data_IF_949899732408
#
_entry.id   IF_949899732408
#
_cell.length_a   1.000
_cell.length_b   1.000
_cell.length_c   1.000
_cell.angle_alpha   90.00
_cell.angle_beta   90.00
_cell.angle_gamma   90.00
#
_symmetry.space_group_name_H-M   'P 1'
#
loop_
_entity.id
_entity.type
_entity.pdbx_description
1 polymer ?
#
# COMPACT_ATOMS: atom_id res chain seq x y z
N UNK A 1 10.18 11.83 2.76
CA UNK A 1 8.87 11.81 2.84
C UNK A 1 7.72 11.67 3.88
N UNK A 2 7.17 13.26 4.80
CA UNK A 2 6.31 13.37 5.92
C UNK A 2 5.07 13.68 5.46
N UNK A 3 4.25 13.19 6.51
CA UNK A 3 3.07 13.89 6.47
C UNK A 3 2.45 13.97 7.96
N UNK A 4 1.84 14.92 7.86
CA UNK A 4 1.41 15.41 9.56
C UNK A 4 0.04 14.75 10.10
N UNK A 5 -0.34 14.52 11.09
CA UNK A 5 -1.23 13.44 11.52
C UNK A 5 -2.47 13.65 11.21
N UNK A 6 -3.42 15.00 11.07
CA UNK A 6 -4.42 15.57 10.37
C UNK A 6 -4.56 14.56 8.57
N UNK A 7 -3.82 14.79 7.70
CA UNK A 7 -3.49 14.09 6.38
C UNK A 7 -3.84 12.32 6.62
N UNK A 8 -3.07 11.82 7.79
CA UNK A 8 -2.59 10.62 7.84
C UNK A 8 -4.18 10.32 8.21
N UNK A 9 -5.07 10.04 9.13
CA UNK A 9 -6.29 10.25 9.96
C UNK A 9 -7.12 10.34 8.90
N UNK A 10 -7.18 11.37 7.73
CA UNK A 10 -8.27 11.23 6.64
C UNK A 10 -8.34 10.38 5.46
N UNK A 11 -6.89 9.14 5.82
CA UNK A 11 -6.67 7.93 4.72
C UNK A 11 -6.59 6.62 5.51
N UNK A 12 -6.33 6.58 6.57
CA UNK A 12 -6.16 5.47 7.43
C UNK A 12 -6.34 5.76 8.89
N UNK A 13 -6.90 4.51 9.37
CA UNK A 13 -7.05 4.22 10.93
C UNK A 13 -5.31 4.56 11.49
N UNK A 14 -5.07 5.36 12.22
CA UNK A 14 -3.67 5.80 12.44
C UNK A 14 -3.52 5.23 13.56
N UNK A 15 -4.54 4.40 14.49
CA UNK A 15 -4.44 3.97 15.46
C UNK A 15 -3.82 2.38 15.36
N UNK A 16 -4.08 1.81 13.94
CA UNK A 16 -3.30 0.68 13.46
C UNK A 16 -2.20 0.79 12.73
N UNK A 17 -1.79 2.06 12.63
CA UNK A 17 -0.58 2.27 11.83
C UNK A 17 0.75 3.12 12.75
N UNK A 18 0.19 3.60 13.66
CA UNK A 18 1.05 4.51 14.54
C UNK A 18 2.17 3.89 15.30
N UNK A 19 2.25 2.25 15.81
CA UNK A 19 3.54 1.51 16.07
C UNK A 19 4.42 0.85 15.11
N UNK A 20 3.97 1.45 14.21
CA UNK A 20 4.78 0.53 12.88
C UNK A 20 5.45 1.97 11.75
N UNK A 21 4.97 3.19 12.54
CA UNK A 21 5.52 4.16 12.01
C UNK A 21 6.63 5.26 12.17
N UNK A 22 7.89 5.64 11.87
CA UNK A 22 8.47 6.64 12.58
C UNK A 22 7.59 7.99 12.54
N UNK A 23 7.73 8.58 14.23
CA UNK A 23 7.26 10.16 14.46
C UNK A 23 8.69 10.27 14.64
N UNK A 24 8.16 11.84 13.91
CA UNK A 24 9.51 12.87 13.68
C UNK A 24 9.41 14.23 14.90
N UNK A 25 9.73 13.78 16.20
CA UNK A 25 9.23 14.98 17.02
C UNK A 25 10.49 16.13 16.85
N UNK A 26 9.99 17.01 17.36
CA UNK A 26 8.73 17.87 18.08
C UNK A 26 7.68 18.08 17.06
N UNK A 27 7.95 17.95 15.66
CA UNK A 27 7.21 18.81 14.95
C UNK A 27 5.60 18.01 14.27
N UNK A 28 5.72 16.80 15.62
CA UNK A 28 4.01 15.61 15.29
C UNK A 28 4.51 15.60 13.64
N UNK A 29 5.37 15.00 12.97
CA UNK A 29 5.33 14.83 11.49
C UNK A 29 5.38 12.79 11.59
N UNK A 30 5.01 12.20 10.62
CA UNK A 30 5.16 10.80 10.17
C UNK A 30 6.42 10.99 9.03
N UNK A 31 6.81 9.74 9.39
CA UNK A 31 7.65 9.53 7.59
C UNK A 31 6.30 8.54 7.28
N UNK A 32 6.48 8.03 5.96
CA UNK A 32 5.47 7.46 5.11
C UNK A 32 5.81 6.05 5.06
N UNK A 33 4.57 5.68 5.31
CA UNK A 33 4.80 3.92 5.15
C UNK A 33 4.85 3.06 3.94
N UNK A 34 4.00 4.07 3.25
CA UNK A 34 3.44 3.96 1.95
C UNK A 34 3.19 5.13 1.31
N UNK A 35 3.47 5.58 0.04
CA UNK A 35 2.88 6.61 -0.98
C UNK A 35 1.69 6.31 -1.45
N UNK A 36 0.50 5.56 -0.82
CA UNK A 36 -0.87 5.55 -0.66
C UNK A 36 -1.65 6.39 -0.21
N UNK A 37 -1.04 6.97 1.29
CA UNK A 37 -1.64 7.62 2.20
C UNK A 37 -1.29 9.37 1.61
N UNK A 38 -0.01 9.71 1.35
CA UNK A 38 0.34 11.01 0.81
C UNK A 38 -0.56 11.24 -0.78
N UNK A 39 -0.87 10.08 -1.85
CA UNK A 39 -0.83 10.44 -2.45
C UNK A 39 -2.62 10.21 -2.61
N UNK A 40 -3.70 9.97 -1.72
CA UNK A 40 -5.01 9.80 -1.26
C UNK A 40 -4.84 10.89 -1.05
N UNK A 41 -4.25 11.23 0.04
CA UNK A 41 -4.50 12.21 1.11
C UNK A 41 -4.32 14.47 0.18
N UNK A 42 -3.50 13.67 -0.93
CA UNK A 42 -3.57 15.12 -2.32
C UNK A 42 -4.62 16.08 -2.73
N UNK A 43 -6.13 15.18 -2.69
CA UNK A 43 -7.56 15.17 -2.79
C UNK A 43 -8.17 15.56 -1.28
N UNK A 44 -7.59 15.79 -0.40
CA UNK A 44 -8.29 16.06 1.15
C UNK A 44 -8.79 17.72 0.97
N UNK A 45 -10.37 17.63 1.01
CA UNK A 45 -11.09 18.54 1.06
C UNK A 45 -11.69 19.01 -0.52
N UNK A 46 -10.88 18.51 -1.54
CA UNK A 46 -11.48 18.50 -2.68
C UNK A 46 -12.68 17.77 -3.28
N UNK A 47 -13.40 18.66 -4.51
CA UNK A 47 -14.42 18.18 -5.30
C UNK A 47 -14.10 17.53 -6.70
N UNK A 48 -13.88 16.52 -6.88
CA UNK A 48 -12.89 16.22 -8.23
C UNK A 48 -14.36 16.13 -9.24
N UNK A 49 -14.52 16.80 -10.40
CA UNK A 49 -15.36 16.30 -11.20
C UNK A 49 -15.58 15.43 -11.67
N UNK A 50 -16.78 14.82 -12.17
CA UNK A 50 -17.05 13.28 -12.57
C UNK A 50 -16.16 13.39 -14.03
N UNK A 51 -16.16 14.03 -14.88
CA UNK A 51 -15.55 13.70 -16.11
C UNK A 51 -13.67 13.61 -16.25
N UNK A 52 -13.09 13.79 -15.28
CA UNK A 52 -11.52 13.98 -14.62
C UNK A 52 -12.09 12.52 -14.11
N UNK A 53 -12.98 11.78 -14.06
CA UNK A 53 -12.97 10.46 -13.16
C UNK A 53 -12.51 9.21 -14.54
N UNK A 54 -11.97 7.95 -14.33
CA UNK A 54 -11.12 7.87 -12.99
C UNK A 54 -9.71 8.35 -13.36
N UNK A 55 -8.99 8.91 -11.80
CA UNK A 55 -7.90 9.45 -11.45
C UNK A 55 -6.88 8.34 -11.64
N UNK A 56 -6.04 8.15 -12.30
CA UNK A 56 -4.53 6.90 -12.10
C UNK A 56 -3.94 8.06 -11.63
N UNK A 57 -2.86 7.39 -10.45
CA UNK A 57 -2.01 7.35 -10.42
C UNK A 57 -0.76 6.64 -10.11
N UNK A 58 0.26 7.37 -9.88
CA UNK A 58 1.51 6.23 -9.62
C UNK A 58 2.55 6.65 -9.14
N UNK A 59 3.05 6.63 -7.57
CA UNK A 59 4.05 7.04 -6.33
C UNK A 59 5.01 6.75 -6.51
N UNK A 60 6.41 6.58 -6.69
CA UNK A 60 7.42 5.78 -6.51
C UNK A 60 8.10 6.88 -5.44
N UNK A 61 8.28 5.87 -4.27
CA UNK A 61 8.97 6.64 -2.82
C UNK A 61 9.90 5.60 -2.07
N UNK A 62 10.40 6.33 -1.05
CA UNK A 62 10.76 5.43 0.05
C UNK A 62 10.15 5.51 0.84
N UNK A 63 9.92 4.07 1.62
CA UNK A 63 9.03 3.96 2.73
C UNK A 63 9.50 3.50 3.74
N UNK A 64 9.11 3.80 4.92
CA UNK A 64 9.83 3.86 6.25
C UNK A 64 8.60 3.01 7.63
N UNK A 65 9.25 1.60 7.62
CA UNK A 65 8.72 0.77 8.73
C UNK A 65 9.49 0.54 9.84
N UNK A 66 8.69 0.67 11.06
CA UNK A 66 9.55 -0.07 12.31
C UNK A 66 9.73 -1.75 12.20
N UNK A 67 8.79 -2.34 11.46
CA UNK A 67 8.66 -3.63 11.74
C UNK A 67 8.14 -4.71 12.62
N UNK A 68 7.91 -3.72 13.38
CA UNK A 68 7.63 -4.17 15.47
C UNK A 68 6.70 -5.18 14.94
N UNK A 69 6.84 -6.27 15.65
CA UNK A 69 5.84 -7.73 15.78
C UNK A 69 5.88 -8.58 14.54
N UNK A 70 6.79 -8.55 13.86
CA UNK A 70 6.55 -9.22 12.57
C UNK A 70 6.77 -10.71 13.12
N UNK A 71 5.71 -12.13 12.33
CA UNK A 71 5.44 -13.16 12.44
C UNK A 71 6.73 -13.70 11.89
N UNK A 72 7.82 -14.60 12.63
CA UNK A 72 9.13 -14.88 12.15
C UNK A 72 10.36 -14.25 12.31
N UNK A 73 10.77 -14.85 13.13
CA UNK A 73 12.49 -14.66 13.17
C UNK A 73 13.41 -14.82 11.99
N UNK A 74 12.82 -15.51 11.21
CA UNK A 74 13.05 -15.77 9.84
C UNK A 74 13.34 -14.53 8.81
N UNK A 75 12.76 -13.38 8.82
CA UNK A 75 12.08 -12.43 7.80
C UNK A 75 13.32 -11.09 8.37
N UNK A 76 14.12 -11.30 8.81
CA UNK A 76 14.96 -10.01 9.52
C UNK A 76 15.80 -10.41 8.03
N UNK A 77 16.56 -8.98 7.88
CA UNK A 77 17.53 -8.91 6.71
C UNK A 77 17.24 -8.34 5.57
N UNK A 78 17.82 -8.98 4.48
CA UNK A 78 17.37 -8.66 3.24
C UNK A 78 16.26 -8.41 3.14
N UNK A 79 14.86 -9.19 3.71
CA UNK A 79 13.81 -9.54 3.41
C UNK A 79 13.12 -8.57 3.81
N UNK A 80 13.65 -7.89 4.90
CA UNK A 80 12.58 -6.68 5.82
C UNK A 80 13.53 -6.10 6.56
N UNK A 81 13.70 -4.86 5.55
CA UNK A 81 14.15 -3.71 6.18
C UNK A 81 13.43 -2.12 6.45
N UNK A 82 14.04 -1.12 7.08
CA UNK A 82 13.18 -0.42 8.02
C UNK A 82 13.04 0.89 6.59
N UNK A 83 13.61 1.12 5.82
CA UNK A 83 13.72 1.85 4.76
C UNK A 83 13.42 0.63 3.03
N UNK A 84 12.72 1.20 2.25
CA UNK A 84 12.64 0.79 1.30
C UNK A 84 12.00 1.18 0.18
N UNK A 85 12.46 1.02 -1.18
CA UNK A 85 11.66 1.76 -2.29
C UNK A 85 10.13 0.93 -2.53
N UNK A 86 9.00 1.96 -2.57
CA UNK A 86 7.59 1.38 -3.46
C UNK A 86 6.96 1.98 -4.75
N UNK A 87 6.49 1.22 -5.10
CA UNK A 87 5.97 1.72 -6.08
C UNK A 87 4.58 1.40 -5.86
N UNK A 88 3.40 2.55 -6.04
CA UNK A 88 2.24 2.25 -5.31
C UNK A 88 1.33 2.86 -6.90
N UNK A 89 0.60 2.11 -6.92
CA UNK A 89 -0.89 2.26 -8.00
C UNK A 89 -2.57 3.04 -6.97
N UNK A 90 -2.92 4.19 -7.20
CA UNK A 90 -4.21 4.56 -6.86
C UNK A 90 -5.09 4.69 -7.72
N UNK A 91 -6.21 4.51 -7.64
CA UNK A 91 -6.97 4.95 -8.64
C UNK A 91 -8.54 5.72 -8.27
N UNK A 92 -8.69 6.65 -8.32
CA UNK A 92 -9.41 7.47 -7.70
C UNK A 92 -10.93 7.21 -9.04
N UNK A 93 -11.80 6.64 -8.35
CA UNK A 93 -13.03 6.06 -9.35
C UNK A 93 -14.57 6.59 -9.21
N UNK A 94 -15.60 6.04 -9.93
CA UNK A 94 -16.65 6.25 -9.35
C UNK A 94 -16.91 4.76 -8.87
N UNK A 95 -17.83 4.56 -7.74
CA UNK A 95 -18.43 3.24 -7.52
C UNK A 95 -18.32 2.27 -7.88
N UNK A 96 -19.13 2.54 -9.12
CA UNK A 96 -19.94 1.50 -10.53
C UNK A 96 -18.57 1.01 -11.20
N UNK A 97 -17.41 1.57 -11.31
CA UNK A 97 -16.38 1.32 -12.37
C UNK A 97 -15.57 0.56 -11.02
N UNK A 98 -14.98 0.59 -9.80
CA UNK A 98 -14.40 0.35 -8.42
C UNK A 98 -13.84 -1.17 -8.85
N UNK A 99 -14.42 -2.10 -9.25
CA UNK A 99 -14.52 -3.66 -9.37
C UNK A 99 -13.65 -3.97 -10.36
N UNK A 100 -14.00 -3.19 -11.87
CA UNK A 100 -13.28 -3.45 -12.81
C UNK A 100 -11.92 -2.43 -12.81
N UNK A 101 -11.67 -1.77 -12.02
CA UNK A 101 -10.27 -0.80 -11.63
C UNK A 101 -9.55 -1.78 -11.08
N UNK A 102 -9.92 -2.41 -10.16
CA UNK A 102 -9.50 -3.13 -9.59
C UNK A 102 -8.64 -4.21 -10.02
N UNK A 103 -9.47 -5.38 -10.96
CA UNK A 103 -8.55 -5.73 -12.02
C UNK A 103 -7.70 -5.54 -12.69
N UNK A 104 -7.52 -4.22 -13.22
CA UNK A 104 -6.64 -3.62 -13.60
C UNK A 104 -5.26 -3.27 -13.08
N UNK A 105 -5.45 -2.66 -11.95
CA UNK A 105 -4.64 -2.84 -10.96
C UNK A 105 -3.65 -4.19 -10.36
N UNK A 106 -4.70 -5.31 -10.12
CA UNK A 106 -3.92 -7.01 -10.64
C UNK A 106 -3.21 -6.88 -11.77
N UNK A 107 -4.46 -6.71 -12.65
CA UNK A 107 -3.57 -6.78 -13.97
C UNK A 107 -1.75 -6.53 -14.27
N UNK A 108 -1.62 -5.07 -13.98
CA UNK A 108 -0.71 -4.15 -14.31
C UNK A 108 0.69 -4.91 -13.42
N UNK A 109 0.14 -5.19 -12.38
CA UNK A 109 1.04 -6.07 -11.47
C UNK A 109 1.52 -7.73 -11.88
N UNK A 110 0.50 -8.18 -12.02
CA UNK A 110 0.82 -9.42 -12.61
C UNK A 110 1.60 -9.42 -14.09
N UNK A 111 1.72 -8.94 -15.20
CA UNK A 111 2.65 -8.09 -16.46
C UNK A 111 3.58 -8.21 -16.00
N UNK A 112 3.53 -7.15 -15.01
CA UNK A 112 5.32 -6.77 -14.31
C UNK A 112 5.80 -8.04 -13.83
N UNK A 113 5.39 -8.88 -12.95
CA UNK A 113 5.93 -10.18 -12.34
C UNK A 113 6.58 -11.29 -13.51
N UNK A 114 5.58 -11.25 -14.33
CA UNK A 114 5.59 -12.06 -15.89
C UNK A 114 6.72 -11.79 -16.32
N UNK A 115 6.68 -10.26 -16.79
CA UNK A 115 8.29 -9.82 -17.37
C UNK A 115 9.32 -10.05 -16.34
N UNK A 116 9.44 -9.90 -15.22
CA UNK A 116 10.55 -10.34 -14.40
C UNK A 116 11.02 -11.83 -14.01
N UNK A 117 9.69 -12.60 -14.88
CA UNK A 117 9.81 -13.65 -14.80
C UNK A 117 9.67 -14.59 -12.76
N UNK A 118 9.45 -13.72 -12.27
CA UNK A 118 8.88 -14.55 -10.63
C UNK A 118 8.07 -15.46 -10.69
N UNK A 119 8.01 -16.03 -10.58
CA UNK A 119 6.93 -17.65 -9.83
C UNK A 119 5.93 -16.94 -8.90
N UNK A 120 5.01 -17.19 -9.13
CA UNK A 120 4.02 -16.22 -7.97
C UNK A 120 2.28 -17.10 -8.23
N UNK A 121 1.68 -16.84 -7.07
CA UNK A 121 0.03 -16.71 -7.05
C UNK A 121 -0.37 -15.79 -7.00
N UNK A 122 -1.84 -15.49 -7.24
CA UNK A 122 -2.51 -14.80 -6.92
C UNK A 122 -3.62 -15.33 -5.62
N UNK A 123 -3.46 -14.64 -4.64
CA UNK A 123 -4.07 -14.98 -2.98
C UNK A 123 -5.31 -14.27 -3.31
N UNK A 124 -6.69 -14.93 -3.52
CA UNK A 124 -7.86 -13.52 -2.95
C UNK A 124 -7.72 -13.88 -1.72
N UNK A 125 -7.63 -12.90 -0.82
CA UNK A 125 -7.17 -13.08 0.70
C UNK A 125 -9.03 -13.06 1.52
N UNK A 126 -9.26 -13.96 2.50
CA UNK A 126 -10.28 -13.97 3.49
C UNK A 126 -10.75 -13.01 3.74
N UNK A 127 -11.85 -12.91 3.83
CA UNK A 127 -13.12 -12.03 5.06
C UNK A 127 -12.24 -11.70 6.47
N UNK A 128 -11.41 -12.77 7.31
CA UNK A 128 -11.21 -12.12 8.47
C UNK A 128 -9.41 -11.35 8.54
N UNK A 129 -9.25 -11.47 7.19
CA UNK A 129 -7.42 -10.55 6.89
C UNK A 129 -7.84 -9.32 5.96
N UNK A 130 -8.84 -9.06 5.88
CA UNK A 130 -8.94 -7.98 4.73
C UNK A 130 -9.09 -6.27 5.36
N UNK A 131 -8.88 -6.49 6.67
CA UNK A 131 -8.66 -5.32 7.44
C UNK A 131 -10.48 -4.25 7.20
N UNK A 132 -10.98 -3.41 7.71
CA UNK A 132 -11.62 -2.77 7.88
C UNK A 132 -12.20 -1.64 6.95
N UNK A 133 -11.12 -1.19 6.09
CA UNK A 133 -11.44 -0.35 4.74
C UNK A 133 -11.42 -1.00 3.50
N UNK A 134 -10.92 -2.48 2.98
CA UNK A 134 -11.27 -2.65 1.94
C UNK A 134 -12.08 -4.01 1.87
N UNK A 135 -13.17 -3.64 0.13
CA UNK A 135 -14.20 -4.29 0.17
C UNK A 135 -13.73 -5.42 -0.53
N UNK A 136 -12.62 -6.06 -1.00
CA UNK A 136 -11.96 -6.87 -1.66
C UNK A 136 -10.40 -6.37 -1.79
N UNK A 137 -9.71 -7.95 -1.68
CA UNK A 137 -8.41 -7.47 -1.38
C UNK A 137 -7.47 -8.78 -2.33
N UNK A 138 -6.64 -8.62 -2.80
CA UNK A 138 -5.62 -9.27 -3.12
C UNK A 138 -4.48 -9.34 -2.44
N UNK A 139 -3.63 -10.56 -2.97
CA UNK A 139 -2.37 -10.77 -2.42
C UNK A 139 -1.48 -10.91 -3.72
N UNK A 140 -0.30 -10.80 -4.24
CA UNK A 140 0.77 -11.82 -4.76
C UNK A 140 1.70 -12.68 -3.95
N UNK A 141 1.89 -13.87 -4.12
CA UNK A 141 2.75 -14.16 -3.23
C UNK A 141 4.04 -15.39 -4.30
N UNK A 142 5.27 -13.76 -4.49
CA UNK A 142 5.85 -14.89 -4.92
C UNK A 142 6.52 -16.33 -3.88
N UNK A 143 7.46 -17.22 -5.15
CA UNK A 143 7.55 -18.43 -4.31
C UNK A 143 9.22 -18.22 -4.13
N UNK A 144 9.82 -18.43 -2.97
CA UNK A 144 11.07 -18.46 -3.18
C UNK A 144 11.63 -19.66 -2.72
N UNK A 145 12.95 -20.12 -3.47
CA UNK A 145 13.36 -21.26 -3.72
C UNK A 145 13.91 -21.53 -2.52
N UNK A 146 15.24 -20.71 -2.12
CA UNK A 146 15.77 -20.97 -0.93
C UNK A 146 14.95 -21.28 0.46
N UNK A 147 13.83 -20.97 0.50
CA UNK A 147 13.16 -21.21 1.80
C UNK A 147 12.11 -22.33 1.38
N UNK A 148 11.83 -22.36 0.50
CA UNK A 148 11.50 -24.01 0.22
C UNK A 148 9.51 -23.22 0.06
N UNK A 149 9.12 -22.11 0.86
CA UNK A 149 7.69 -21.38 0.20
C UNK A 149 7.58 -20.80 -0.68
#
# INVERSE_FOLDING_TARGET
MMMNRESYEGVTDLADFETVMYGVEPDGYYMIATSEHPLTSMFMGETIPEEQLPLKIVGLSPCFRREVGSHGQSDLGIWRVHQFTKIEQIIISKPEDSWELQEELLRNCVDLWDELGIHYEVVNICTGDMGTVAAKKYDLEAWIPGANQ
#
